data_IF_004402062889
#
_entry.id   IF_004402062889
#
_cell.length_a   1.000
_cell.length_b   1.000
_cell.length_c   1.000
_cell.angle_alpha   90.00
_cell.angle_beta   90.00
_cell.angle_gamma   90.00
#
_symmetry.space_group_name_H-M   'P 1'
#
loop_
_entity.id
_entity.type
_entity.pdbx_description
1 polymer ?
#
# COMPACT_ATOMS: atom_id res chain seq x y z
N UNK A 1 -10.56 -23.39 3.22
CA UNK A 1 -9.78 -22.35 2.93
C UNK A 1 -11.27 -21.42 2.76
N UNK A 2 -11.30 -20.30 3.91
CA UNK A 2 -12.33 -19.26 3.61
C UNK A 2 -12.11 -17.85 3.29
N UNK A 3 -12.09 -17.20 2.62
CA UNK A 3 -11.94 -15.78 2.55
C UNK A 3 -13.68 -14.92 3.49
N UNK A 4 -13.69 -13.88 3.50
CA UNK A 4 -14.79 -13.20 4.23
C UNK A 4 -14.45 -11.49 4.26
N UNK A 5 -15.26 -10.76 4.54
CA UNK A 5 -14.67 -9.20 4.77
C UNK A 5 -15.20 -8.90 3.12
N UNK A 6 -15.86 -8.91 2.15
CA UNK A 6 -15.76 -8.56 1.01
C UNK A 6 -16.67 -7.15 0.82
N UNK A 7 -16.77 -6.44 1.83
CA UNK A 7 -17.30 -5.16 2.01
C UNK A 7 -16.83 -4.12 1.15
N UNK A 8 -15.61 -3.88 0.68
CA UNK A 8 -14.78 -3.49 0.21
C UNK A 8 -14.60 -3.38 -2.01
N UNK A 9 -15.12 -5.20 -1.74
CA UNK A 9 -14.97 -5.65 -2.95
C UNK A 9 -15.15 -4.70 -4.26
N UNK A 10 -14.51 -4.83 -5.29
CA UNK A 10 -15.18 -3.88 -6.76
C UNK A 10 -14.57 -4.18 -7.64
N UNK A 11 -14.79 -3.78 -9.34
CA UNK A 11 -14.39 -4.22 -10.23
C UNK A 11 -12.95 -3.26 -10.35
N UNK A 12 -11.95 -3.36 -9.61
CA UNK A 12 -10.77 -2.64 -9.73
C UNK A 12 -9.56 -3.19 -10.62
N UNK A 13 -8.38 -2.85 -10.92
CA UNK A 13 -7.04 -3.56 -11.12
C UNK A 13 -6.56 -4.62 -10.06
N UNK A 14 -6.35 -5.76 -10.72
CA UNK A 14 -5.52 -6.97 -9.50
C UNK A 14 -4.79 -6.27 -8.60
N UNK A 15 -3.85 -5.39 -8.86
CA UNK A 15 -2.60 -4.63 -8.11
C UNK A 15 -3.43 -3.89 -6.72
N UNK A 16 -4.91 -3.91 -7.02
CA UNK A 16 -5.11 -3.40 -5.85
C UNK A 16 -5.40 -4.63 -4.61
N UNK A 17 -5.52 -5.64 -4.66
CA UNK A 17 -5.15 -6.61 -3.71
C UNK A 17 -4.07 -6.66 -3.00
N UNK A 18 -2.55 -6.82 -4.28
CA UNK A 18 -1.42 -7.11 -4.20
C UNK A 18 -0.85 -5.39 -2.98
N UNK A 19 -1.93 -4.59 -3.37
CA UNK A 19 -0.97 -3.26 -2.26
C UNK A 19 -1.48 -3.44 -0.84
N UNK A 20 -2.87 -3.92 -0.56
CA UNK A 20 -2.76 -4.28 0.63
C UNK A 20 -2.00 -5.38 1.30
N UNK A 21 -1.64 -6.57 0.68
CA UNK A 21 -0.62 -8.28 0.83
C UNK A 21 0.43 -6.97 0.92
N UNK A 22 0.90 -6.35 0.26
CA UNK A 22 2.39 -6.05 0.33
C UNK A 22 3.03 -5.12 1.88
N UNK A 23 1.82 -4.11 2.17
CA UNK A 23 1.22 -3.35 3.32
C UNK A 23 1.48 -4.02 4.79
N UNK A 24 0.81 -5.44 4.78
CA UNK A 24 0.35 -6.14 5.67
C UNK A 24 0.96 -7.46 5.65
N UNK A 25 0.52 -8.81 4.98
CA UNK A 25 1.37 -9.66 5.20
C UNK A 25 2.24 -10.65 4.56
N UNK A 26 2.74 -9.53 3.59
CA UNK A 26 4.26 -9.75 2.93
C UNK A 26 5.26 -8.74 3.08
N UNK A 27 5.04 -8.06 3.93
CA UNK A 27 5.62 -7.04 5.17
C UNK A 27 6.86 -7.77 5.64
N UNK A 28 8.20 -7.63 5.12
CA UNK A 28 9.29 -8.46 5.79
C UNK A 28 9.36 -9.84 5.11
N UNK A 29 8.70 -10.37 4.71
CA UNK A 29 8.26 -11.40 4.22
C UNK A 29 8.52 -12.35 2.37
N UNK A 30 9.89 -11.50 1.81
CA UNK A 30 10.38 -11.69 0.57
C UNK A 30 9.62 -12.84 -0.01
N UNK A 31 9.72 -14.42 0.43
CA UNK A 31 9.83 -15.39 -0.12
C UNK A 31 7.97 -15.74 -0.23
N UNK A 32 7.29 -15.48 0.48
CA UNK A 32 6.07 -15.27 0.60
C UNK A 32 5.67 -14.64 -0.74
N UNK A 33 6.13 -13.41 -1.06
CA UNK A 33 5.77 -12.76 -1.71
C UNK A 33 6.31 -13.12 -3.58
N UNK A 34 7.36 -14.01 -3.00
CA UNK A 34 7.65 -14.87 -4.68
C UNK A 34 6.79 -15.78 -4.65
N UNK A 35 6.16 -16.42 -4.08
CA UNK A 35 5.39 -18.00 -3.60
C UNK A 35 4.18 -17.39 -4.46
N UNK A 36 3.41 -16.33 -3.89
CA UNK A 36 2.22 -15.33 -4.55
C UNK A 36 2.49 -15.49 -6.21
N UNK A 37 3.43 -14.98 -6.49
CA UNK A 37 3.89 -14.58 -8.18
C UNK A 37 3.58 -15.69 -8.80
N UNK A 38 4.26 -16.92 -8.13
CA UNK A 38 4.95 -18.25 -8.55
C UNK A 38 3.34 -18.70 -9.07
N UNK A 39 2.35 -18.43 -7.87
CA UNK A 39 1.19 -19.54 -7.94
C UNK A 39 -0.07 -18.26 -8.69
N UNK A 40 0.36 -16.75 -8.96
CA UNK A 40 -0.52 -16.19 -9.49
C UNK A 40 -0.17 -16.59 -11.06
N UNK A 41 1.49 -17.00 -11.60
CA UNK A 41 1.83 -17.00 -13.03
C UNK A 41 1.61 -15.70 -13.76
N UNK A 42 1.90 -15.10 -13.04
CA UNK A 42 1.93 -13.41 -13.44
C UNK A 42 2.73 -12.38 -12.85
N UNK A 43 3.63 -11.78 -13.88
CA UNK A 43 4.51 -11.03 -13.45
C UNK A 43 3.56 -9.66 -13.87
N UNK A 44 4.25 -8.32 -13.09
CA UNK A 44 4.11 -7.22 -13.09
C UNK A 44 4.67 -6.53 -14.40
N UNK A 45 3.51 -6.24 -15.22
CA UNK A 45 4.05 -5.24 -17.03
C UNK A 45 4.16 -3.93 -16.08
N UNK A 46 4.22 -2.78 -16.93
CA UNK A 46 4.70 -1.11 -16.87
C UNK A 46 3.50 -0.78 -16.44
N UNK A 47 2.01 -1.32 -16.46
CA UNK A 47 0.83 -0.91 -16.54
C UNK A 47 0.41 -0.95 -15.14
N UNK A 48 0.47 -2.64 -14.78
CA UNK A 48 0.38 -2.76 -13.63
C UNK A 48 1.23 -2.11 -12.31
N UNK A 49 2.82 -1.91 -12.82
CA UNK A 49 3.31 -1.02 -12.04
C UNK A 49 3.26 0.13 -11.79
N UNK A 50 2.37 1.19 -13.15
CA UNK A 50 1.68 2.53 -12.98
C UNK A 50 0.90 2.25 -12.22
N UNK A 51 0.05 1.56 -12.17
CA UNK A 51 -1.61 1.28 -11.28
C UNK A 51 -1.20 1.07 -9.59
N UNK A 52 -0.19 -0.37 -10.01
CA UNK A 52 0.15 0.08 -8.15
C UNK A 52 0.70 0.93 -7.62
N UNK A 53 1.33 1.87 -8.29
CA UNK A 53 2.00 3.17 -7.32
C UNK A 53 1.05 3.93 -7.43
N UNK A 54 -0.38 4.36 -7.85
CA UNK A 54 -1.42 4.87 -7.89
C UNK A 54 -1.90 4.63 -6.65
N UNK A 55 -2.28 3.16 -6.43
CA UNK A 55 -3.08 2.82 -5.31
C UNK A 55 -2.51 2.78 -4.07
N UNK A 56 -0.53 2.38 -3.82
CA UNK A 56 0.13 2.73 -2.94
C UNK A 56 0.15 4.36 -2.19
N UNK A 57 -0.29 5.55 -3.62
CA UNK A 57 -0.51 6.60 -2.90
C UNK A 57 -1.54 6.97 -2.30
N UNK A 58 -3.30 6.47 -2.75
CA UNK A 58 -4.04 6.44 -2.73
C UNK A 58 -4.42 6.12 -1.04
N UNK A 59 -3.65 4.94 -1.05
CA UNK A 59 -3.84 4.27 0.27
C UNK A 59 -3.43 4.57 1.58
N UNK A 60 -1.78 5.26 1.29
CA UNK A 60 -0.96 6.11 1.81
C UNK A 60 -2.31 7.51 2.74
N UNK A 61 -2.64 7.87 1.72
CA UNK A 61 -3.48 9.23 1.52
C UNK A 61 -4.90 9.07 2.09
N UNK A 62 -5.60 7.97 2.19
CA UNK A 62 -6.54 7.35 2.99
C UNK A 62 -6.17 6.94 4.35
N UNK A 63 -5.18 6.87 4.44
CA UNK A 63 -4.52 6.17 5.62
C UNK A 63 -4.60 7.78 6.51
N UNK A 64 -3.75 8.93 6.15
CA UNK A 64 -3.27 9.87 6.94
C UNK A 64 -4.94 10.29 7.19
N UNK A 65 -5.63 10.55 6.54
CA UNK A 65 -7.28 11.51 6.11
C UNK A 65 -8.03 10.83 7.40
N UNK A 66 -8.24 9.15 7.11
CA UNK A 66 -8.80 8.70 8.60
C UNK A 66 -8.43 9.04 9.67
N UNK A 67 -6.76 8.66 10.03
CA UNK A 67 -6.13 8.34 10.96
C UNK A 67 -6.59 9.71 11.67
N UNK A 68 -6.35 11.23 10.92
CA UNK A 68 -6.41 12.29 11.29
C UNK A 68 -8.09 12.14 11.63
N UNK A 69 -8.94 12.13 11.19
CA UNK A 69 -10.16 11.99 11.97
C UNK A 69 -11.07 11.27 12.62
N UNK A 70 -10.52 10.40 12.91
CA UNK A 70 -10.43 9.41 14.25
C UNK A 70 -9.49 10.09 15.34
N UNK A 71 -8.32 10.70 15.24
CA UNK A 71 -7.74 11.28 16.39
C UNK A 71 -6.15 10.03 16.66
N UNK A 72 -6.03 9.10 15.71
CA UNK A 72 -5.02 7.79 15.74
C UNK A 72 -3.80 8.83 15.12
N UNK A 73 -2.80 9.25 15.73
CA UNK A 73 -1.69 10.02 15.55
C UNK A 73 -0.39 8.72 15.27
N UNK A 74 -0.47 7.21 15.45
CA UNK A 74 0.04 6.39 15.31
C UNK A 74 -0.20 6.15 14.13
N UNK A 75 -1.45 5.88 13.51
CA UNK A 75 -1.98 5.02 12.25
C UNK A 75 -1.52 6.12 11.09
N UNK A 76 -1.64 7.34 11.47
CA UNK A 76 -1.22 8.70 10.81
C UNK A 76 0.32 8.32 10.15
N UNK A 77 1.41 7.90 11.11
CA UNK A 77 2.40 8.01 10.97
C UNK A 77 2.39 6.43 9.61
N UNK A 78 1.71 5.61 10.11
CA UNK A 78 1.80 4.59 8.97
C UNK A 78 1.41 4.98 7.50
N UNK A 79 0.79 5.87 7.43
CA UNK A 79 0.40 6.75 6.15
C UNK A 79 1.51 7.38 5.29
N UNK A 80 2.09 8.13 6.20
CA UNK A 80 3.23 9.09 5.84
C UNK A 80 4.05 8.02 5.36
N UNK A 81 4.40 7.40 6.20
CA UNK A 81 5.49 6.08 5.50
C UNK A 81 5.29 5.30 4.23
N UNK A 82 4.08 5.47 3.96
CA UNK A 82 3.60 4.95 2.57
C UNK A 82 4.07 5.35 1.49
N UNK A 83 3.24 7.02 1.63
CA UNK A 83 3.64 8.06 0.83
C UNK A 83 4.57 8.23 0.27
N UNK A 84 6.07 8.35 1.34
CA UNK A 84 7.58 8.49 1.86
C UNK A 84 8.01 7.35 0.44
N UNK A 85 7.35 5.66 0.69
CA UNK A 85 7.76 4.68 -0.21
C UNK A 85 7.38 5.02 -1.93
N UNK A 86 6.09 5.45 -1.66
CA UNK A 86 5.28 5.52 -2.94
C UNK A 86 6.01 6.87 -4.38
N UNK A 87 6.43 7.59 -3.27
CA UNK A 87 6.98 9.24 -3.95
C UNK A 87 8.54 9.13 -4.38
N UNK A 88 9.49 8.04 -3.50
CA UNK A 88 10.77 8.08 -3.45
C UNK A 88 11.23 9.01 -2.90
N UNK A 89 10.94 9.40 -1.79
CA UNK A 89 11.29 10.94 -1.28
C UNK A 89 12.47 10.91 -0.87
N UNK A 90 13.83 10.91 -0.81
CA UNK A 90 15.02 11.25 -0.46
C UNK A 90 14.54 11.33 1.35
N UNK A 91 14.94 10.48 2.41
CA UNK A 91 15.41 10.57 3.53
C UNK A 91 15.77 12.46 3.90
N UNK A 92 16.67 12.68 3.27
CA UNK A 92 17.27 14.45 3.43
C UNK A 92 16.38 15.75 3.05
N UNK A 93 15.33 15.50 2.56
CA UNK A 93 14.84 16.49 1.55
C UNK A 93 13.47 16.10 2.63
N UNK A 94 13.67 16.02 3.48
CA UNK A 94 12.16 16.47 4.24
C UNK A 94 12.00 17.90 5.20
N UNK A 95 10.67 18.59 4.62
CA UNK A 95 10.20 19.96 4.82
C UNK A 95 9.89 19.54 6.22
N UNK A 96 11.25 20.43 7.78
CA UNK A 96 10.47 20.63 8.62
C UNK A 96 9.57 20.91 9.29
N UNK A 97 8.34 20.02 9.64
CA UNK A 97 7.60 19.80 10.29
C UNK A 97 7.20 20.43 11.14
N UNK A 98 7.08 22.07 11.16
CA UNK A 98 6.52 23.16 12.08
C UNK A 98 5.52 23.34 11.37
N UNK A 99 4.53 22.79 11.91
CA UNK A 99 2.89 23.01 11.91
C UNK A 99 2.64 22.40 13.37
#
# INVERSE_FOLDING_TARGET
MALIDFGRTAARHWTSDLVRLRHQQLRGRPLLELALFAGLARELDADDLRQYRLEELLQGLATVVWAHGIGDFSYREDGKRILERAVGWPADDRPSTAL
#
